data_IF_889809574399
#
_entry.id   IF_889809574399
#
_cell.length_a   1.000
_cell.length_b   1.000
_cell.length_c   1.000
_cell.angle_alpha   90.00
_cell.angle_beta   90.00
_cell.angle_gamma   90.00
#
_symmetry.space_group_name_H-M   'P 1'
#
loop_
_entity.id
_entity.type
_entity.pdbx_description
1 polymer ?
#
# COMPACT_ATOMS: atom_id res chain seq x y z
N UNK A 1 22.58 4.27 -26.91
CA UNK A 1 23.12 2.44 -27.07
C UNK A 1 21.24 2.60 -27.31
N UNK A 2 20.66 2.22 -28.47
CA UNK A 2 19.37 1.77 -29.44
C UNK A 2 18.63 0.27 -28.62
N UNK A 3 17.73 0.84 -27.16
CA UNK A 3 16.90 -0.13 -26.50
C UNK A 3 15.95 -0.62 -27.70
N UNK A 4 15.76 -0.11 -29.25
CA UNK A 4 14.76 -0.51 -29.49
C UNK A 4 15.38 -2.10 -30.04
N UNK A 5 16.35 -2.51 -30.51
CA UNK A 5 17.35 -3.77 -30.41
C UNK A 5 17.19 -4.68 -29.26
N UNK A 6 17.02 -5.97 -29.67
CA UNK A 6 15.89 -6.55 -28.52
C UNK A 6 18.01 -7.25 -27.50
N UNK A 7 19.06 -7.44 -28.17
CA UNK A 7 20.30 -7.28 -27.42
C UNK A 7 20.45 -6.61 -26.87
N UNK A 8 20.08 -5.04 -26.73
CA UNK A 8 20.65 -3.67 -25.89
C UNK A 8 19.47 -3.76 -25.27
N UNK A 9 18.42 -4.18 -24.99
CA UNK A 9 17.29 -4.65 -23.80
C UNK A 9 17.83 -5.45 -23.15
N UNK A 10 18.32 -6.87 -23.24
CA UNK A 10 18.98 -7.94 -22.91
C UNK A 10 20.08 -7.25 -21.48
N UNK A 11 21.06 -6.38 -22.51
CA UNK A 11 21.98 -6.23 -21.55
C UNK A 11 21.45 -4.84 -20.64
N UNK A 12 20.35 -4.03 -21.19
CA UNK A 12 19.70 -3.08 -20.39
C UNK A 12 19.68 -3.86 -18.42
N UNK A 13 18.64 -4.84 -19.23
CA UNK A 13 18.05 -5.44 -18.08
C UNK A 13 18.90 -5.86 -17.17
N UNK A 14 20.22 -6.69 -17.64
CA UNK A 14 20.98 -7.36 -16.74
C UNK A 14 21.60 -6.40 -15.94
N UNK A 15 22.11 -5.08 -16.52
CA UNK A 15 22.60 -4.39 -15.38
C UNK A 15 21.80 -3.91 -14.47
N UNK A 16 20.60 -3.63 -14.80
CA UNK A 16 19.51 -3.17 -14.05
C UNK A 16 19.40 -4.28 -13.02
N UNK A 17 19.38 -5.44 -13.00
CA UNK A 17 19.23 -6.49 -12.59
C UNK A 17 20.57 -6.92 -11.04
N UNK A 18 21.13 -6.70 -11.54
CA UNK A 18 22.62 -6.51 -10.59
C UNK A 18 22.52 -5.13 -10.03
N UNK A 19 22.70 -4.03 -10.72
CA UNK A 19 22.05 -2.91 -10.10
C UNK A 19 20.74 -2.99 -8.89
N UNK A 20 20.09 -3.38 -9.05
CA UNK A 20 18.72 -3.71 -7.93
C UNK A 20 19.76 -4.59 -7.13
N UNK A 21 20.19 -5.87 -7.09
CA UNK A 21 20.81 -6.52 -6.21
C UNK A 21 21.54 -5.83 -5.29
N UNK A 22 22.47 -5.40 -5.74
CA UNK A 22 23.69 -4.40 -5.12
C UNK A 22 23.00 -3.33 -4.24
N UNK A 23 21.65 -2.62 -4.62
CA UNK A 23 21.26 -1.28 -4.26
C UNK A 23 20.10 -1.63 -3.01
N UNK A 24 19.73 -3.05 -3.46
CA UNK A 24 18.47 -3.28 -2.77
C UNK A 24 17.28 -2.80 -3.01
N UNK A 25 17.64 -2.43 -4.69
CA UNK A 25 16.10 -1.10 -5.00
C UNK A 25 14.71 -1.66 -5.09
N UNK A 26 14.33 -1.35 -4.76
CA UNK A 26 12.72 -0.80 -4.79
C UNK A 26 12.20 -0.36 -5.59
N UNK A 27 10.85 -0.65 -6.05
CA UNK A 27 10.21 0.69 -6.54
C UNK A 27 10.43 1.78 -5.84
N UNK A 28 11.02 2.83 -6.68
CA UNK A 28 10.68 4.37 -6.64
C UNK A 28 10.23 4.79 -5.31
N UNK A 29 8.78 4.66 -5.06
CA UNK A 29 7.98 4.85 -4.24
C UNK A 29 7.76 4.20 -2.39
N UNK A 30 8.50 3.32 -2.88
CA UNK A 30 8.87 2.30 -1.48
C UNK A 30 9.88 3.55 -0.70
N UNK A 31 11.28 3.84 -1.55
CA UNK A 31 12.43 4.62 -0.82
C UNK A 31 11.47 5.73 -0.26
N UNK A 32 10.48 6.36 -1.36
CA UNK A 32 10.03 7.87 -1.01
C UNK A 32 9.19 7.59 0.21
N UNK A 33 8.36 6.49 0.56
CA UNK A 33 7.55 5.72 2.06
C UNK A 33 8.64 5.58 2.99
N UNK A 34 9.90 4.87 2.74
CA UNK A 34 10.55 4.60 3.94
C UNK A 34 11.34 6.06 4.40
N UNK A 35 11.53 7.24 3.30
CA UNK A 35 11.99 8.16 3.77
C UNK A 35 11.32 9.40 4.62
N UNK A 36 10.08 9.06 4.41
CA UNK A 36 8.61 10.04 4.93
C UNK A 36 8.59 8.87 6.02
N UNK A 37 8.85 8.05 6.12
CA UNK A 37 8.57 7.55 7.70
C UNK A 37 10.25 7.67 8.82
N UNK A 38 10.80 7.62 8.13
CA UNK A 38 12.36 8.32 9.33
C UNK A 38 11.94 9.29 9.46
N UNK A 39 11.67 10.44 8.16
CA UNK A 39 11.55 11.89 8.38
C UNK A 39 10.61 12.56 9.31
N UNK A 40 9.37 12.24 9.51
CA UNK A 40 8.66 12.19 10.10
C UNK A 40 8.01 11.55 11.97
N UNK A 41 9.50 10.65 11.58
CA UNK A 41 9.05 9.62 12.61
C UNK A 41 7.98 8.99 13.11
N UNK A 42 7.41 8.15 12.24
CA UNK A 42 6.15 7.67 12.11
C UNK A 42 6.11 6.58 13.12
N UNK A 43 5.09 6.35 13.65
CA UNK A 43 4.95 5.29 14.20
C UNK A 43 4.24 3.66 13.83
N UNK A 44 4.92 2.16 14.14
CA UNK A 44 4.04 1.49 13.21
C UNK A 44 2.76 1.29 12.37
N UNK A 45 1.96 1.83 13.47
CA UNK A 45 0.61 2.11 12.95
C UNK A 45 0.46 3.13 12.14
N UNK A 46 0.90 4.32 11.78
CA UNK A 46 0.70 5.12 10.95
C UNK A 46 1.47 4.44 9.50
N UNK A 47 2.52 3.69 9.58
CA UNK A 47 3.41 3.21 8.69
C UNK A 47 2.51 2.11 8.18
N UNK A 48 1.90 1.77 8.81
CA UNK A 48 0.93 0.19 8.48
C UNK A 48 -0.03 0.85 7.32
N UNK A 49 -0.97 1.92 8.21
CA UNK A 49 -1.73 3.10 7.54
C UNK A 49 -1.55 3.57 6.25
N UNK A 50 -0.44 4.08 6.28
CA UNK A 50 -0.14 5.06 4.74
C UNK A 50 0.25 4.01 4.08
N UNK A 51 1.22 2.83 4.19
CA UNK A 51 1.39 1.35 3.06
C UNK A 51 -0.10 1.43 2.62
N UNK A 52 -1.13 0.77 3.31
CA UNK A 52 -2.28 0.62 3.05
C UNK A 52 -3.19 1.24 1.83
N UNK A 53 -2.93 2.57 2.55
CA UNK A 53 -3.68 4.10 1.52
C UNK A 53 -2.56 4.17 0.19
N UNK A 54 -1.41 3.99 -0.02
CA UNK A 54 -0.16 4.05 -1.08
C UNK A 54 -0.86 2.50 -1.95
N UNK A 55 -1.18 1.32 -1.40
CA UNK A 55 -1.03 0.04 -1.97
C UNK A 55 -2.49 0.16 -2.78
N UNK A 56 -3.92 1.18 -1.97
CA UNK A 56 -5.14 1.01 -2.80
C UNK A 56 -4.92 2.00 -3.70
N UNK A 57 -3.92 3.32 -4.02
CA UNK A 57 -3.80 4.32 -4.78
C UNK A 57 -2.65 4.60 -5.83
N UNK A 58 -1.77 3.41 -5.56
CA UNK A 58 -0.48 3.41 -6.43
C UNK A 58 0.13 4.87 -6.70
N UNK A 59 -0.23 6.03 -6.39
CA UNK A 59 0.44 7.22 -6.48
C UNK A 59 0.20 7.89 -5.22
N UNK A 60 1.79 7.95 -4.35
CA UNK A 60 2.53 8.65 -3.43
C UNK A 60 1.49 10.14 -3.37
N UNK A 61 1.57 10.81 -3.92
CA UNK A 61 0.89 12.03 -3.69
C UNK A 61 -0.35 12.25 -3.44
N UNK A 62 -0.92 11.59 -4.13
CA UNK A 62 -2.75 10.73 -3.75
C UNK A 62 -2.68 10.02 -2.33
N UNK A 63 -2.01 9.62 -1.58
CA UNK A 63 -1.69 8.10 -0.47
C UNK A 63 -1.67 9.50 0.65
N UNK A 64 -0.58 10.55 0.60
CA UNK A 64 -0.26 11.41 1.16
C UNK A 64 -1.26 12.46 1.22
N UNK A 65 -1.88 12.77 0.22
CA UNK A 65 -3.56 13.35 0.37
C UNK A 65 -4.19 13.02 1.59
N UNK A 66 -4.65 11.47 1.12
CA UNK A 66 -5.52 10.97 2.18
C UNK A 66 -4.83 10.90 3.90
N UNK A 67 -4.17 10.32 3.41
CA UNK A 67 -3.23 10.50 5.51
C UNK A 67 -3.00 11.31 5.73
N UNK A 68 -2.33 12.69 5.19
CA UNK A 68 -2.95 14.43 6.12
C UNK A 68 -4.47 14.14 6.32
N UNK A 69 -5.26 14.05 6.00
CA UNK A 69 -7.05 14.11 5.87
C UNK A 69 -7.19 13.10 7.23
N UNK A 70 -6.87 11.57 7.39
CA UNK A 70 -7.24 11.05 7.82
C UNK A 70 -5.86 10.34 8.52
N UNK A 71 -4.95 10.75 9.55
CA UNK A 71 -3.43 10.30 9.79
C UNK A 71 -3.30 9.26 10.71
N UNK A 72 -4.49 9.07 11.89
CA UNK A 72 -4.81 7.67 12.63
C UNK A 72 -5.81 6.99 11.74
N UNK A 73 -5.73 5.96 11.92
CA UNK A 73 -6.13 4.44 11.22
C UNK A 73 -7.61 4.03 11.72
N UNK A 74 -7.51 4.30 13.56
CA UNK A 74 -8.67 3.94 14.48
C UNK A 74 -9.40 4.97 14.47
N UNK A 75 -9.00 6.61 14.28
CA UNK A 75 -10.08 7.37 14.06
C UNK A 75 -10.87 7.78 13.07
N UNK A 76 -10.61 6.94 12.06
CA UNK A 76 -11.13 7.47 10.71
C UNK A 76 -12.53 6.73 10.70
N UNK A 77 -13.47 7.63 10.65
CA UNK A 77 -15.18 8.11 10.67
C UNK A 77 -15.05 7.33 9.41
N UNK A 78 -16.24 6.07 8.99
CA UNK A 78 -16.61 6.07 7.90
C UNK A 78 -17.34 6.96 7.03
N UNK A 79 -18.41 7.68 7.36
CA UNK A 79 -19.48 8.47 6.87
C UNK A 79 -18.36 9.75 6.65
N UNK A 80 -17.28 10.61 7.24
CA UNK A 80 -16.67 11.11 6.80
C UNK A 80 -15.96 11.16 5.75
N UNK A 81 -15.30 9.96 5.83
CA UNK A 81 -14.48 9.40 4.99
C UNK A 81 -15.48 9.50 3.63
N UNK A 82 -16.28 8.68 4.00
CA UNK A 82 -17.18 8.34 2.93
C UNK A 82 -17.42 10.11 1.93
N UNK A 83 -18.21 11.20 2.56
CA UNK A 83 -18.10 12.65 2.04
C UNK A 83 -17.12 12.81 1.38
N UNK A 84 -15.90 12.87 1.88
CA UNK A 84 -14.55 13.02 1.62
C UNK A 84 -14.38 12.98 1.00
N UNK A 85 -14.17 11.61 0.36
CA UNK A 85 -14.07 11.12 -0.76
C UNK A 85 -14.91 11.26 -1.93
N UNK A 86 -16.27 11.37 -1.69
CA UNK A 86 -17.36 11.74 -2.76
C UNK A 86 -16.89 13.15 -3.31
N UNK A 87 -16.57 14.20 -2.33
CA UNK A 87 -15.87 15.76 -2.82
C UNK A 87 -14.54 15.52 -3.75
N UNK A 88 -13.41 14.60 -2.99
CA UNK A 88 -12.54 14.52 -4.33
C UNK A 88 -12.09 13.66 -4.59
N UNK A 89 -12.26 12.14 -4.86
CA UNK A 89 -11.68 11.52 -5.64
C UNK A 89 -11.54 11.89 -7.19
N UNK A 90 -12.53 12.58 -7.49
CA UNK A 90 -12.65 13.34 -9.35
C UNK A 90 -11.10 13.84 -9.28
N UNK A 91 -10.89 14.85 -8.36
CA UNK A 91 -9.43 15.34 -8.69
C UNK A 91 -8.00 14.70 -8.11
N UNK A 92 -8.35 13.26 -7.49
CA UNK A 92 -7.10 12.74 -7.08
C UNK A 92 -7.03 11.56 -8.24
N UNK A 93 -5.54 11.47 -7.98
CA UNK A 93 -4.81 10.80 -9.00
C UNK A 93 -4.67 9.11 -8.35
N UNK A 94 -4.69 8.37 -9.13
CA UNK A 94 -4.47 6.89 -8.96
C UNK A 94 -4.14 5.78 -10.30
N UNK A 95 -3.00 5.24 -9.56
CA UNK A 95 -2.16 4.60 -11.23
C UNK A 95 -2.39 3.31 -11.25
N UNK A 96 -2.19 2.90 -12.28
CA UNK A 96 -2.52 1.45 -12.84
C UNK A 96 -3.88 0.61 -13.14
N UNK A 97 -3.77 -0.46 -11.99
CA UNK A 97 -5.23 -0.93 -11.95
C UNK A 97 -6.22 -0.52 -10.78
N UNK A 98 -5.28 0.24 -9.96
CA UNK A 98 -6.23 1.09 -8.88
C UNK A 98 -7.29 2.36 -9.72
N UNK A 99 -6.34 2.88 -10.62
CA UNK A 99 -7.51 4.04 -11.19
C UNK A 99 -9.02 3.43 -11.65
N UNK A 100 -9.72 2.62 -11.58
CA UNK A 100 -10.62 1.69 -11.78
C UNK A 100 -11.63 1.56 -10.26
N UNK A 101 -10.53 1.79 -9.23
CA UNK A 101 -11.02 1.92 -7.91
C UNK A 101 -11.35 2.96 -6.87
N UNK A 102 -11.22 4.37 -7.92
CA UNK A 102 -10.76 5.56 -7.44
C UNK A 102 -12.39 6.00 -6.41
N UNK A 103 -13.35 5.37 -6.93
CA UNK A 103 -14.41 6.02 -5.85
C UNK A 103 -14.91 4.78 -4.17
N UNK A 104 -14.01 3.45 -4.45
CA UNK A 104 -14.22 2.66 -3.93
C UNK A 104 -13.26 2.79 -2.37
N UNK A 105 -12.43 4.15 -2.54
CA UNK A 105 -11.99 3.93 -1.13
C UNK A 105 -12.95 3.71 0.07
N UNK A 106 -14.14 4.37 0.28
CA UNK A 106 -14.66 3.99 2.12
C UNK A 106 -15.30 2.75 1.81
N UNK A 107 -15.38 1.61 0.77
CA UNK A 107 -15.49 0.07 0.83
C UNK A 107 -14.68 -0.66 1.17
N UNK A 108 -13.11 -0.31 0.55
CA UNK A 108 -12.10 -0.60 0.48
C UNK A 108 -11.48 -0.44 2.06
N UNK A 109 -11.64 1.11 2.65
CA UNK A 109 -11.63 0.78 4.14
C UNK A 109 -12.37 -0.03 4.71
N UNK A 110 -13.28 0.01 4.82
CA UNK A 110 -14.31 -0.88 5.58
C UNK A 110 -14.13 -2.45 5.28
N UNK A 111 -13.62 -3.02 4.37
CA UNK A 111 -12.78 -3.97 4.39
C UNK A 111 -12.10 -4.15 5.25
N UNK A 112 -10.89 -3.06 4.69
CA UNK A 112 -9.80 -3.27 5.47
C UNK A 112 -9.74 -3.24 6.94
N UNK A 113 -10.71 -2.24 7.52
CA UNK A 113 -11.11 -2.15 9.39
C UNK A 113 -11.74 -3.38 9.90
N UNK A 114 -12.49 -4.08 9.30
CA UNK A 114 -13.30 -5.51 9.75
C UNK A 114 -11.99 -6.56 9.58
N UNK A 115 -11.29 -6.70 8.69
CA UNK A 115 -9.97 -7.63 7.91
C UNK A 115 -9.04 -7.33 9.75
N UNK A 116 -8.59 -5.94 9.82
CA UNK A 116 -7.69 -5.53 10.79
C UNK A 116 -8.58 -5.73 12.46
N UNK A 117 -9.71 -5.92 12.34
CA UNK A 117 -9.94 -6.24 13.79
C UNK A 117 -10.53 -7.59 13.73
N UNK A 118 -10.91 -8.28 12.81
CA UNK A 118 -11.12 -9.80 12.49
C UNK A 118 -10.43 -10.54 13.53
N UNK A 119 -10.63 -11.22 14.73
CA UNK A 119 -9.60 -12.16 15.43
C UNK A 119 -8.84 -11.44 16.07
N UNK A 120 -8.77 -9.82 16.51
CA UNK A 120 -7.95 -8.69 16.68
C UNK A 120 -8.33 -8.40 18.33
N UNK A 121 -8.30 -8.83 19.04
CA UNK A 121 -9.09 -8.14 20.25
C UNK A 121 -8.11 -6.66 20.95
N UNK A 122 -7.35 -6.56 20.42
CA UNK A 122 -6.44 -5.32 20.29
C UNK A 122 -6.84 -4.10 18.89
N UNK A 123 -7.71 -5.08 18.32
CA UNK A 123 -8.28 -4.22 16.84
C UNK A 123 -7.30 -3.11 16.14
N UNK A 124 -5.43 -3.37 16.38
CA UNK A 124 -4.47 -2.82 16.21
C UNK A 124 -3.89 -3.56 14.76
N UNK A 125 -3.48 -2.54 13.61
CA UNK A 125 -2.56 -3.30 12.86
C UNK A 125 -1.50 -4.04 12.76
N UNK A 126 -0.76 -3.45 14.05
CA UNK A 126 0.11 -3.73 14.60
C UNK A 126 -0.14 -5.34 14.92
N UNK A 127 -1.06 -5.51 15.99
CA UNK A 127 -1.36 -6.96 16.55
C UNK A 127 -2.02 -7.55 15.67
N UNK A 128 -2.67 -7.14 14.11
CA UNK A 128 -3.22 -7.75 13.20
C UNK A 128 -2.02 -8.78 12.49
N UNK A 129 -0.91 -7.74 12.15
CA UNK A 129 0.56 -8.10 11.29
C UNK A 129 1.23 -9.15 12.29
N UNK A 130 1.41 -9.32 13.65
CA UNK A 130 2.26 -9.79 14.76
C UNK A 130 1.36 -11.25 14.50
N UNK A 131 0.26 -11.42 14.24
CA UNK A 131 0.01 -12.80 14.32
C UNK A 131 0.62 -13.91 12.91
N UNK A 132 0.99 -13.30 12.11
CA UNK A 132 1.68 -13.56 10.75
C UNK A 132 2.91 -14.01 10.64
N UNK A 133 3.71 -12.95 11.70
CA UNK A 133 5.39 -12.76 11.70
C UNK A 133 5.60 -14.30 12.47
N UNK A 134 4.62 -15.15 12.90
CA UNK A 134 5.24 -16.38 13.56
C UNK A 134 4.95 -17.73 13.35
N UNK A 135 4.24 -17.34 11.84
CA UNK A 135 3.98 -18.98 11.17
C UNK A 135 4.36 -18.62 9.60
N UNK A 136 5.72 -18.04 9.78
CA UNK A 136 6.37 -18.39 7.99
C UNK A 136 5.79 -18.11 6.61
N UNK A 137 5.12 -16.98 7.08
CA UNK A 137 3.82 -16.17 6.44
C UNK A 137 3.57 -15.79 5.67
N UNK A 138 4.31 -15.10 4.24
CA UNK A 138 4.63 -14.30 3.22
C UNK A 138 3.14 -14.76 2.78
N UNK A 139 2.78 -16.11 2.44
CA UNK A 139 1.81 -16.87 1.89
C UNK A 139 0.34 -16.55 2.44
N UNK A 140 0.45 -16.99 4.03
CA UNK A 140 -0.86 -16.74 4.67
C UNK A 140 -1.61 -14.97 4.66
N UNK A 141 -0.32 -14.50 4.74
CA UNK A 141 -0.41 -12.75 4.95
C UNK A 141 -1.02 -12.56 3.04
N UNK A 142 -0.24 -12.77 2.33
CA UNK A 142 -1.28 -12.85 0.76
C UNK A 142 -2.13 -12.75 0.60
N UNK A 143 -2.62 -14.61 1.38
CA UNK A 143 -4.24 -14.96 0.83
C UNK A 143 -5.07 -14.39 1.83
N UNK A 144 -4.40 -14.37 2.73
CA UNK A 144 -5.48 -13.54 3.76
C UNK A 144 -6.05 -11.93 3.37
N UNK A 145 -4.85 -11.03 2.78
CA UNK A 145 -5.16 -9.84 2.31
C UNK A 145 -6.41 -10.01 1.01
N UNK A 146 -5.96 -10.92 0.17
CA UNK A 146 -6.23 -10.81 -1.46
C UNK A 146 -7.77 -11.80 -1.19
N UNK A 147 -8.16 -12.40 -0.19
CA UNK A 147 -9.58 -13.15 -0.02
C UNK A 147 -10.55 -11.94 0.80
N UNK A 148 -10.01 -11.09 1.55
CA UNK A 148 -10.36 -10.32 1.98
C UNK A 148 -10.38 -8.79 2.02
N UNK A 149 -9.64 -8.09 1.49
CA UNK A 149 -9.91 -6.82 1.40
C UNK A 149 -10.32 -6.77 0.23
N UNK A 150 -11.71 -5.72 -0.30
CA UNK A 150 -12.86 -5.36 -1.20
C UNK A 150 -11.15 -4.96 -2.40
N UNK A 151 -11.63 -5.28 -3.51
CA UNK A 151 -10.79 -4.72 -4.90
C UNK A 151 -9.32 -4.65 -4.85
N UNK A 152 -8.75 -5.07 -3.42
CA UNK A 152 -7.52 -5.07 -3.57
C UNK A 152 -6.95 -6.39 -3.87
N UNK A 153 -6.84 -6.36 -5.04
CA UNK A 153 -6.13 -7.58 -5.84
C UNK A 153 -4.85 -7.83 -5.51
N UNK A 154 -4.27 -8.63 -6.34
CA UNK A 154 -2.90 -8.89 -6.40
C UNK A 154 -1.53 -8.23 -6.15
N UNK A 155 -2.30 -6.86 -7.20
CA UNK A 155 -1.01 -5.82 -7.45
C UNK A 155 -1.03 -4.91 -6.22
N UNK A 156 -2.10 -4.44 -5.52
CA UNK A 156 -2.18 -4.08 -4.63
C UNK A 156 -1.45 -4.43 -3.13
N UNK A 157 -1.76 -6.12 -3.11
CA UNK A 157 -1.34 -6.56 -2.07
C UNK A 157 0.44 -6.62 -2.10
N UNK A 158 0.73 -7.24 -3.68
CA UNK A 158 1.93 -7.14 -3.72
C UNK A 158 3.06 -5.84 -3.37
N UNK A 159 2.06 -4.66 -3.62
CA UNK A 159 2.81 -3.08 -2.84
C UNK A 159 2.83 -2.81 -1.50
N UNK A 160 1.64 -3.15 -1.11
CA UNK A 160 1.28 -3.10 0.13
C UNK A 160 2.32 -4.08 1.07
N UNK A 161 2.69 -5.21 0.73
CA UNK A 161 3.68 -6.32 1.36
C UNK A 161 4.95 -5.92 1.29
N UNK A 162 5.07 -5.07 -0.08
CA UNK A 162 6.81 -4.62 -0.05
C UNK A 162 7.25 -3.33 0.77
N UNK A 163 6.10 -2.57 1.70
CA UNK A 163 6.30 -1.43 2.17
C UNK A 163 5.63 -1.65 3.88
N UNK A 164 5.61 -2.95 3.84
CA UNK A 164 5.88 -3.97 5.57
C UNK A 164 6.94 -4.08 6.30
#
# INVERSE_FOLDING_TARGET
MDYRQLQNRQKGFIKWYFWSLTYKDCDPPIWMLNYLFDRFEHNLEQKYWIAWIYGTTYHLPTAWVIWNEFPDFELVDYDRLKEWNDNNYPRLRYQTDTKYNKGYLPAQFASYKRWVEHNNPQRTQRAKFKVYKDKNSFNYLWESIVQNLYKFGRYSTWFYMQTL
#
